data_IF_893128758377
#
_entry.id   IF_893128758377
#
_cell.length_a   1.000
_cell.length_b   1.000
_cell.length_c   1.000
_cell.angle_alpha   90.00
_cell.angle_beta   90.00
_cell.angle_gamma   90.00
#
_symmetry.space_group_name_H-M   'P 1'
#
loop_
_entity.id
_entity.type
_entity.pdbx_description
1 polymer ?
#
# COMPACT_ATOMS: atom_id res chain seq x y z
N UNK A 1 1.89 17.34 -14.09
CA UNK A 1 1.10 16.57 -14.49
C UNK A 1 0.90 15.49 -13.45
N UNK A 2 2.09 14.74 -12.81
CA UNK A 2 2.45 13.41 -12.15
C UNK A 2 2.08 14.11 -10.74
N UNK A 3 2.54 15.35 -10.62
CA UNK A 3 2.03 16.21 -8.94
C UNK A 3 1.27 16.22 -8.94
N UNK A 4 0.00 16.81 -9.49
CA UNK A 4 -1.36 16.72 -9.34
C UNK A 4 -1.99 16.07 -9.12
N UNK A 5 -1.89 14.54 -10.24
CA UNK A 5 -2.32 13.60 -10.12
C UNK A 5 -1.72 13.00 -8.36
N UNK A 6 -0.79 12.92 -7.58
CA UNK A 6 -0.05 12.67 -6.76
C UNK A 6 -1.39 12.88 -5.51
N UNK A 7 -1.64 14.64 -5.66
CA UNK A 7 -1.97 15.50 -4.35
C UNK A 7 -3.50 14.91 -4.54
N UNK A 8 -4.03 14.70 -6.08
CA UNK A 8 -5.40 14.33 -5.66
C UNK A 8 -5.35 13.59 -4.75
N UNK A 9 -4.93 12.20 -5.56
CA UNK A 9 -5.29 11.00 -4.94
C UNK A 9 -4.09 10.90 -3.23
N UNK A 10 -3.56 11.80 -1.90
CA UNK A 10 -3.70 11.87 -1.43
C UNK A 10 -4.82 12.34 -0.49
N UNK A 11 -5.39 13.07 -1.51
CA UNK A 11 -6.82 13.87 -0.42
C UNK A 11 -7.79 13.13 -0.82
N UNK A 12 -7.85 12.55 -1.68
CA UNK A 12 -9.21 11.37 -1.82
C UNK A 12 -9.40 10.28 -0.55
N UNK A 13 -7.79 9.84 -0.50
CA UNK A 13 -7.37 8.45 0.78
C UNK A 13 -7.36 9.45 1.60
N UNK A 14 -7.19 11.16 2.24
CA UNK A 14 -6.76 11.83 3.59
C UNK A 14 -8.67 12.11 4.01
N UNK A 15 -9.72 11.86 3.30
CA UNK A 15 -11.33 12.50 3.38
C UNK A 15 -11.78 10.49 4.12
N UNK A 16 -11.08 9.54 4.13
CA UNK A 16 -11.80 8.14 5.10
C UNK A 16 -11.02 8.20 5.83
N UNK A 17 -11.30 7.87 7.44
CA UNK A 17 -11.07 7.56 8.54
C UNK A 17 -10.18 6.66 8.37
N UNK A 18 -10.06 5.61 7.19
CA UNK A 18 -8.71 4.53 7.03
C UNK A 18 -9.23 3.19 6.24
N UNK A 19 -8.35 2.95 5.47
CA UNK A 19 -7.75 2.32 4.00
C UNK A 19 -7.52 0.76 4.57
N UNK A 20 -7.64 -0.27 3.55
CA UNK A 20 -6.96 -1.23 3.39
C UNK A 20 -6.68 -1.43 1.97
N UNK A 21 -5.66 -1.74 1.33
CA UNK A 21 -4.70 -1.46 0.14
C UNK A 21 -4.50 -3.12 0.13
N UNK A 22 -5.60 -3.93 -0.85
CA UNK A 22 -5.05 -4.73 -1.47
C UNK A 22 -3.86 -5.01 -2.45
N UNK A 23 -2.63 -5.57 -1.43
CA UNK A 23 -1.21 -5.51 -1.86
C UNK A 23 -0.17 -6.58 -2.51
N UNK A 24 0.31 -6.67 -3.30
CA UNK A 24 0.72 -7.88 -4.20
C UNK A 24 2.29 -7.49 -4.11
N UNK A 25 2.33 -6.52 -3.54
CA UNK A 25 4.01 -6.21 -4.05
C UNK A 25 4.93 -5.23 -5.06
N UNK A 26 3.72 -5.38 -5.85
CA UNK A 26 4.04 -5.12 -7.56
C UNK A 26 3.83 -3.53 -7.10
N UNK A 27 4.59 -2.92 -8.61
CA UNK A 27 4.33 -1.23 -8.58
C UNK A 27 3.27 -0.79 -7.92
N UNK A 28 2.38 -0.75 -8.75
CA UNK A 28 0.92 0.14 -8.78
C UNK A 28 0.06 -0.01 -7.09
N UNK A 29 0.40 -1.20 -6.68
CA UNK A 29 -0.05 -1.72 -5.39
C UNK A 29 0.91 -1.09 -4.22
N UNK A 30 2.17 -0.98 -4.39
CA UNK A 30 2.98 -0.33 -3.60
C UNK A 30 2.88 1.22 -4.06
N UNK A 31 2.69 1.99 -4.95
CA UNK A 31 2.74 3.51 -5.04
C UNK A 31 0.91 3.55 -4.11
N UNK A 32 0.26 2.87 -4.13
CA UNK A 32 -1.28 3.16 -3.64
C UNK A 32 -1.06 3.18 -1.97
N UNK A 33 -0.15 2.06 -1.84
CA UNK A 33 0.20 1.79 -0.25
C UNK A 33 1.16 2.98 0.36
N UNK A 34 1.92 3.52 -0.53
CA UNK A 34 2.61 4.40 -0.03
C UNK A 34 2.04 5.91 0.35
N UNK A 35 0.88 5.80 -0.70
CA UNK A 35 -0.14 7.35 -0.93
C UNK A 35 -0.77 7.26 0.63
N UNK A 36 -1.25 5.92 0.77
CA UNK A 36 -2.20 5.48 2.00
C UNK A 36 -1.30 5.84 3.38
N UNK A 37 -0.81 5.33 3.00
CA UNK A 37 0.33 5.55 4.42
C UNK A 37 0.83 6.91 4.45
N UNK A 38 1.21 8.18 3.64
CA UNK A 38 1.67 9.12 3.80
C UNK A 38 0.30 9.69 4.45
N UNK A 39 -0.77 9.84 3.91
CA UNK A 39 -2.26 10.10 4.06
C UNK A 39 -2.67 10.09 5.42
N UNK A 40 -2.89 8.96 6.17
CA UNK A 40 -3.55 8.47 7.04
C UNK A 40 -2.28 7.56 8.02
N UNK A 41 -1.21 7.46 7.62
CA UNK A 41 -0.46 7.24 8.54
C UNK A 41 -0.71 5.27 9.25
N UNK A 42 -0.92 5.42 10.19
CA UNK A 42 -0.97 4.12 11.26
C UNK A 42 -2.65 3.48 10.78
N UNK A 43 -3.51 4.78 10.32
CA UNK A 43 -5.00 4.08 9.54
C UNK A 43 -5.05 3.72 8.01
N UNK A 44 -4.07 3.45 7.88
CA UNK A 44 -4.12 2.94 6.42
C UNK A 44 -3.12 0.77 7.00
N UNK A 45 -3.53 0.33 5.93
CA UNK A 45 -3.30 -1.62 6.15
C UNK A 45 -2.64 -1.99 4.98
N UNK A 46 -1.52 -2.22 4.32
CA UNK A 46 -1.48 -3.18 3.27
C UNK A 46 -2.20 -4.32 3.95
N UNK A 47 -2.45 -5.73 2.67
CA UNK A 47 -2.93 -6.96 2.89
C UNK A 47 -2.50 -7.45 1.26
N UNK A 48 -1.52 -8.84 1.78
CA UNK A 48 -1.26 -9.87 0.66
C UNK A 48 -2.28 -10.64 1.09
N UNK A 49 -2.85 -11.64 0.08
CA UNK A 49 -4.08 -12.05 0.15
C UNK A 49 -2.78 -13.71 -0.17
N UNK A 50 -2.72 -14.20 1.16
CA UNK A 50 -2.35 -16.08 1.19
C UNK A 50 -3.09 -16.93 0.68
N UNK A 51 -2.78 -17.69 -0.38
CA UNK A 51 -3.23 -18.78 -1.25
C UNK A 51 -2.17 -20.43 -1.17
N UNK A 52 -2.67 -20.85 -1.30
CA UNK A 52 -1.73 -22.49 -1.59
C UNK A 52 -0.66 -22.12 -3.02
N UNK A 53 -1.31 -21.40 -3.58
CA UNK A 53 -0.72 -20.73 -4.99
C UNK A 53 0.41 -19.96 -4.96
N UNK A 54 0.27 -19.35 -3.86
CA UNK A 54 1.43 -17.90 -3.44
C UNK A 54 2.72 -18.42 -3.31
N UNK A 55 3.80 -17.95 -4.10
CA UNK A 55 4.92 -18.44 -3.86
C UNK A 55 5.40 -17.64 -2.47
N UNK A 56 6.60 -18.41 -1.79
CA UNK A 56 6.73 -17.47 -0.31
C UNK A 56 7.48 -16.62 -0.80
N UNK A 57 8.73 -16.91 -1.83
CA UNK A 57 9.17 -15.65 -2.64
C UNK A 57 8.20 -14.35 -3.06
N UNK A 58 7.58 -14.43 -3.45
CA UNK A 58 6.56 -13.58 -3.80
C UNK A 58 6.20 -12.47 -2.30
N UNK A 59 5.40 -13.36 -1.42
CA UNK A 59 5.43 -13.32 -0.12
C UNK A 59 6.28 -12.48 0.48
N UNK A 60 7.37 -12.71 0.86
CA UNK A 60 8.62 -12.30 1.10
C UNK A 60 8.78 -10.97 0.80
N UNK A 61 8.88 -10.72 -1.06
CA UNK A 61 8.94 -9.73 -1.61
C UNK A 61 8.00 -8.63 -0.94
N UNK A 62 7.06 -8.97 -1.61
CA UNK A 62 5.80 -8.31 -0.69
C UNK A 62 5.91 -7.42 0.72
N UNK A 63 6.41 -8.21 1.66
CA UNK A 63 6.83 -7.87 2.75
C UNK A 63 7.58 -7.16 3.18
N UNK A 64 9.19 -7.06 2.36
CA UNK A 64 10.28 -6.61 2.13
C UNK A 64 9.53 -4.74 1.74
N UNK A 65 8.55 -4.89 0.94
CA UNK A 65 8.58 -3.68 0.45
C UNK A 65 7.51 -2.52 0.78
N UNK A 66 6.62 -3.57 1.72
CA UNK A 66 5.54 -3.20 2.96
C UNK A 66 6.79 -2.46 4.29
N UNK A 67 7.81 -2.84 4.20
CA UNK A 67 8.62 -2.43 5.57
C UNK A 67 9.61 -1.53 5.17
N UNK A 68 9.71 -1.49 4.21
CA UNK A 68 10.26 -0.22 3.26
C UNK A 68 9.40 1.14 3.27
N UNK A 69 8.08 1.01 2.80
CA UNK A 69 6.75 2.19 2.93
C UNK A 69 6.98 2.35 4.28
N UNK A 70 7.00 1.53 5.39
CA UNK A 70 6.41 1.64 6.80
C UNK A 70 5.11 1.20 7.24
N UNK A 71 4.42 0.80 6.13
CA UNK A 71 3.03 0.69 6.22
C UNK A 71 2.84 -0.76 6.85
N UNK A 72 2.04 -1.15 7.90
CA UNK A 72 1.62 -1.92 8.45
C UNK A 72 0.92 -2.97 7.44
N UNK A 73 1.62 -4.30 7.67
CA UNK A 73 0.88 -5.60 6.22
C UNK A 73 0.69 -6.37 6.80
#
# INVERSE_FOLDING_TARGET
MVDAKLRAARADLAERDGVLVAFSGGVDSSVVAALAHDALGEDAVACTAKSETLPAAELEDATRVADEIGIRH
#
